data_IF_642212570443
#
_entry.id   IF_642212570443
#
_cell.length_a   1.000
_cell.length_b   1.000
_cell.length_c   1.000
_cell.angle_alpha   90.00
_cell.angle_beta   90.00
_cell.angle_gamma   90.00
#
_symmetry.space_group_name_H-M   'P 1'
#
loop_
_entity.id
_entity.type
_entity.pdbx_description
1 polymer ?
#
# COMPACT_ATOMS: atom_id res chain seq x y z
N UNK A 1 -18.88 16.12 12.01
CA UNK A 1 -17.58 16.53 11.00
C UNK A 1 -17.26 14.53 11.30
N UNK A 2 -17.44 14.60 9.22
CA UNK A 2 -17.28 13.06 9.03
C UNK A 2 -15.96 12.81 9.48
N UNK A 3 -15.65 11.16 9.69
CA UNK A 3 -14.98 10.50 10.30
C UNK A 3 -14.66 9.65 8.75
N UNK A 4 -13.30 9.30 8.39
CA UNK A 4 -12.92 8.57 7.61
C UNK A 4 -12.20 7.32 7.66
N UNK A 5 -12.17 6.14 7.20
CA UNK A 5 -11.34 5.19 7.51
C UNK A 5 -10.22 4.91 6.28
N UNK A 6 -9.03 5.20 5.85
CA UNK A 6 -8.31 4.52 4.78
C UNK A 6 -7.53 3.99 4.97
N UNK A 7 -7.75 2.76 3.88
CA UNK A 7 -6.76 1.53 4.11
C UNK A 7 -5.93 1.35 2.90
N UNK A 8 -4.66 0.97 3.75
CA UNK A 8 -3.73 1.07 1.93
C UNK A 8 -2.94 -0.07 2.17
N UNK A 9 -3.29 -1.03 1.39
CA UNK A 9 -3.20 -2.59 0.78
C UNK A 9 -1.93 -2.87 -0.04
N UNK A 10 -0.37 -2.52 0.72
CA UNK A 10 1.02 -3.08 -0.14
C UNK A 10 1.11 -4.16 -0.21
N UNK A 11 2.34 -4.68 -0.95
CA UNK A 11 2.98 -6.19 -0.79
C UNK A 11 3.68 -6.27 0.53
N UNK A 12 3.90 -5.79 1.13
CA UNK A 12 4.38 -5.72 2.66
C UNK A 12 3.62 -5.90 3.92
N UNK A 13 2.82 -4.33 3.92
CA UNK A 13 1.95 -4.18 5.11
C UNK A 13 0.45 -3.78 4.70
N UNK A 14 -0.33 -4.01 5.40
CA UNK A 14 -1.94 -3.55 5.55
C UNK A 14 -1.22 -2.31 6.59
N UNK A 15 -1.71 -1.05 5.93
CA UNK A 15 -2.39 0.43 6.67
C UNK A 15 -3.82 0.68 6.99
N UNK A 16 -4.32 1.10 8.50
CA UNK A 16 -5.64 2.02 8.51
C UNK A 16 -4.87 3.19 8.97
N UNK A 17 -5.18 4.12 8.95
CA UNK A 17 -5.86 5.99 9.13
C UNK A 17 -6.98 5.93 9.51
N UNK A 18 -7.25 6.62 10.46
CA UNK A 18 -8.91 7.37 11.18
C UNK A 18 -8.53 8.74 11.12
N UNK A 19 -9.61 9.17 9.76
CA UNK A 19 -8.88 10.59 10.21
C UNK A 19 -10.37 11.22 10.04
N UNK A 20 -10.44 12.55 10.88
CA UNK A 20 -11.87 13.75 11.12
C UNK A 20 -11.47 14.77 9.97
N UNK A 21 -12.63 14.94 9.20
CA UNK A 21 -12.20 16.04 8.56
C UNK A 21 -12.81 17.48 8.77
N UNK A 22 -12.16 18.23 8.90
CA UNK A 22 -12.10 20.09 9.43
C UNK A 22 -12.60 20.80 9.36
N UNK A 23 -13.26 20.52 7.36
CA UNK A 23 -13.65 21.64 6.45
C UNK A 23 -12.44 21.93 5.35
N UNK A 24 -12.64 22.46 4.18
CA UNK A 24 -11.73 22.90 3.71
C UNK A 24 -10.43 22.66 3.67
N UNK A 25 -10.99 20.88 3.31
CA UNK A 25 -9.90 20.06 2.99
C UNK A 25 -8.83 19.57 4.01
N UNK A 26 -8.96 20.19 4.91
CA UNK A 26 -8.06 20.19 6.33
C UNK A 26 -8.62 18.62 7.16
N UNK A 27 -7.86 18.18 7.36
CA UNK A 27 -8.08 16.68 8.27
C UNK A 27 -7.37 17.02 9.07
N UNK A 28 -7.75 16.10 10.62
CA UNK A 28 -6.34 15.46 11.66
C UNK A 28 -7.03 14.02 11.67
N UNK A 29 -5.79 13.17 11.85
CA UNK A 29 -5.41 12.31 12.12
C UNK A 29 -5.94 11.51 13.58
N UNK A 30 -6.84 10.82 13.54
CA UNK A 30 -7.39 10.30 14.98
C UNK A 30 -6.64 8.94 15.74
N UNK A 31 -6.34 8.30 14.38
CA UNK A 31 -5.23 6.55 15.00
C UNK A 31 -5.12 6.52 13.67
N UNK A 32 -4.13 5.29 13.39
CA UNK A 32 -3.18 4.88 13.01
C UNK A 32 -2.72 3.20 12.87
N UNK A 33 -3.13 2.52 12.39
CA UNK A 33 -2.46 1.19 12.34
C UNK A 33 -1.68 0.39 11.40
N UNK A 34 -0.93 -0.10 11.52
CA UNK A 34 0.17 -0.82 10.12
C UNK A 34 0.44 -2.21 10.80
N UNK A 35 -0.13 -3.12 9.90
CA UNK A 35 0.25 -4.84 10.20
C UNK A 35 1.15 -5.06 9.11
N UNK A 36 2.14 -6.62 9.44
CA UNK A 36 2.88 -6.80 8.10
C UNK A 36 2.26 -8.17 7.93
N UNK A 37 1.67 -8.12 6.79
CA UNK A 37 0.85 -9.12 6.01
C UNK A 37 2.08 -9.68 4.84
N UNK A 38 2.65 -9.45 4.33
CA UNK A 38 3.47 -9.96 3.42
C UNK A 38 2.85 -10.72 2.18
N UNK A 39 1.20 -9.80 1.99
CA UNK A 39 0.64 -10.29 0.77
C UNK A 39 1.74 -10.43 -0.17
N UNK A 40 2.66 -9.86 -0.91
CA UNK A 40 3.70 -10.18 -1.82
C UNK A 40 4.88 -11.26 -1.60
N UNK A 41 4.50 -11.70 -0.69
CA UNK A 41 5.98 -13.05 -0.21
C UNK A 41 5.24 -14.13 -1.35
N UNK A 42 6.76 -14.56 -2.30
CA UNK A 42 6.44 -15.33 -2.65
C UNK A 42 5.67 -15.82 -3.93
N UNK A 43 5.60 -14.69 -4.46
CA UNK A 43 4.81 -14.35 -5.75
C UNK A 43 5.85 -14.30 -6.89
N UNK A 44 6.66 -13.98 -6.77
CA UNK A 44 8.19 -13.62 -8.23
C UNK A 44 7.81 -14.88 -8.58
N UNK A 45 7.78 -16.55 -8.71
CA UNK A 45 8.00 -17.57 -9.00
C UNK A 45 6.79 -17.95 -10.42
N UNK A 46 5.42 -17.88 -9.67
CA UNK A 46 3.90 -17.79 -10.43
C UNK A 46 3.15 -16.99 -10.38
N UNK A 47 3.47 -15.81 -9.75
CA UNK A 47 2.34 -14.83 -10.08
C UNK A 47 1.53 -14.79 -9.26
N UNK A 48 1.31 -15.86 -8.10
CA UNK A 48 0.14 -15.92 -7.34
C UNK A 48 0.25 -15.63 -6.24
N UNK A 49 -0.49 -14.39 -5.31
CA UNK A 49 -1.39 -14.17 -4.01
C UNK A 49 -1.12 -16.17 -3.48
N UNK A 50 -0.24 -16.15 -2.64
CA UNK A 50 -0.31 -17.23 -1.71
C UNK A 50 -1.64 -17.86 -0.82
N UNK A 51 -2.18 -18.95 -0.46
CA UNK A 51 -3.34 -19.04 0.24
C UNK A 51 -3.03 -18.46 1.76
N UNK A 52 -1.83 -18.39 2.22
CA UNK A 52 -1.63 -18.08 3.80
C UNK A 52 -1.45 -16.40 3.84
N UNK A 53 -0.85 -15.88 2.68
CA UNK A 53 -0.72 -15.09 2.83
C UNK A 53 -2.14 -14.12 2.54
N UNK A 54 -2.69 -14.41 1.74
CA UNK A 54 -4.72 -14.07 1.55
C UNK A 54 -5.30 -14.14 3.06
N UNK A 55 -5.12 -15.14 3.59
CA UNK A 55 -5.76 -15.46 5.13
C UNK A 55 -5.15 -14.59 6.07
N UNK A 56 -3.79 -14.50 6.21
CA UNK A 56 -3.41 -12.95 7.42
C UNK A 56 -3.94 -11.84 7.08
N UNK A 57 -4.12 -11.69 5.43
CA UNK A 57 -4.56 -10.52 4.85
C UNK A 57 -5.49 -10.08 5.35
N UNK A 58 -6.66 -11.08 5.12
CA UNK A 58 -7.92 -10.91 5.47
C UNK A 58 -8.43 -10.93 6.93
N UNK A 59 -7.71 -11.84 7.72
CA UNK A 59 -7.69 -11.71 9.28
C UNK A 59 -7.70 -10.17 9.71
N UNK A 60 -6.40 -9.26 8.86
CA UNK A 60 -6.04 -7.88 9.01
C UNK A 60 -7.08 -7.36 8.83
N UNK A 61 -7.74 -7.23 7.76
CA UNK A 61 -8.87 -6.45 6.59
C UNK A 61 -9.57 -6.30 7.67
N UNK A 62 -10.39 -7.38 8.21
CA UNK A 62 -11.60 -7.73 9.53
C UNK A 62 -11.28 -7.18 11.08
N UNK A 63 -9.93 -6.81 11.27
CA UNK A 63 -9.82 -6.08 11.94
C UNK A 63 -9.76 -4.93 12.14
N UNK A 64 -9.39 -4.25 10.89
CA UNK A 64 -9.54 -2.95 10.34
C UNK A 64 -10.75 -2.84 10.36
N UNK A 65 -11.77 -3.43 9.45
CA UNK A 65 -13.12 -2.83 9.63
C UNK A 65 -13.48 -2.59 11.09
N UNK A 66 -13.79 -3.93 11.83
CA UNK A 66 -14.23 -4.10 13.62
C UNK A 66 -13.59 -2.48 14.05
N UNK A 67 -12.31 -2.25 13.96
CA UNK A 67 -12.29 -1.02 14.46
C UNK A 67 -12.32 0.46 13.41
N UNK A 68 -12.87 0.45 12.38
CA UNK A 68 -13.74 1.62 11.85
C UNK A 68 -15.37 1.49 12.04
N UNK A 69 -15.71 0.01 12.41
CA UNK A 69 -17.09 0.50 13.34
C UNK A 69 -17.08 0.74 14.33
N UNK A 70 -15.87 0.37 15.47
CA UNK A 70 -15.81 0.96 16.50
C UNK A 70 -15.78 2.35 16.86
N UNK A 71 -14.94 3.24 15.74
CA UNK A 71 -15.09 4.58 15.65
C UNK A 71 -15.86 5.45 15.25
N UNK A 72 -17.50 4.46 14.86
CA UNK A 72 -19.02 5.18 14.00
C UNK A 72 -18.21 5.54 12.29
N UNK A 73 -17.16 4.76 11.65
CA UNK A 73 -16.81 4.85 10.36
C UNK A 73 -17.90 4.43 9.49
N UNK A 74 -18.38 5.15 8.43
CA UNK A 74 -19.38 4.79 7.69
C UNK A 74 -18.60 4.59 6.24
N UNK A 75 -17.96 5.09 6.07
CA UNK A 75 -16.67 5.66 4.52
C UNK A 75 -15.19 5.02 4.98
N UNK A 76 -15.57 4.20 4.32
CA UNK A 76 -13.44 3.94 3.91
C UNK A 76 -13.34 3.70 2.89
N UNK A 77 -12.28 3.96 2.72
CA UNK A 77 -11.19 4.36 1.30
C UNK A 77 -10.25 3.23 1.40
N UNK A 78 -10.56 2.03 0.46
CA UNK A 78 -9.46 1.29 0.65
C UNK A 78 -8.83 1.20 -0.94
N UNK A 79 -7.73 0.81 -0.36
CA UNK A 79 -6.75 0.68 -2.43
C UNK A 79 -5.70 -0.19 -1.56
N UNK A 80 -5.47 -0.59 -3.15
CA UNK A 80 -4.50 -1.84 -2.85
C UNK A 80 -3.33 -1.39 -3.91
N UNK A 81 -1.82 -1.94 -3.88
CA UNK A 81 -0.92 -1.54 -4.66
C UNK A 81 -0.55 -3.08 -5.55
N UNK A 82 1.14 -2.79 -6.06
CA UNK A 82 1.68 -3.60 -6.86
C UNK A 82 1.69 -5.09 -6.32
N UNK A 83 1.37 -6.00 -4.97
CA UNK A 83 1.26 -7.45 -5.50
C UNK A 83 -0.35 -7.55 -5.89
N UNK A 84 -1.04 -6.89 -5.73
CA UNK A 84 -2.82 -6.97 -5.92
C UNK A 84 -2.74 -7.08 -7.23
N UNK A 85 -2.06 -5.71 -7.75
CA UNK A 85 -2.19 -5.48 -9.48
C UNK A 85 -1.50 -6.10 -10.22
N UNK A 86 -0.43 -6.80 -9.95
CA UNK A 86 0.18 -8.05 -10.29
C UNK A 86 -0.08 -9.70 -10.13
N UNK A 87 -1.03 -9.54 -9.21
CA UNK A 87 -1.52 -11.01 -9.00
C UNK A 87 -2.59 -11.49 -10.41
N UNK A 88 -2.21 -12.98 -10.53
CA UNK A 88 -2.97 -13.57 -11.59
C UNK A 88 -4.14 -14.36 -10.46
N UNK A 89 -4.14 -14.35 -9.91
CA UNK A 89 -5.47 -14.49 -8.54
C UNK A 89 -6.27 -12.85 -8.30
N UNK A 90 -6.19 -11.78 -8.40
CA UNK A 90 -6.12 -10.69 -8.22
C UNK A 90 -8.13 -10.60 -8.09
N UNK A 91 -8.60 -11.02 -9.38
CA UNK A 91 -10.04 -10.89 -8.59
C UNK A 91 -10.66 -11.82 -8.08
N UNK A 92 -10.16 -13.07 -8.07
CA UNK A 92 -10.58 -13.58 -6.57
C UNK A 92 -10.24 -13.41 -5.54
N UNK A 93 -9.29 -12.80 -5.20
CA UNK A 93 -8.78 -11.97 -3.82
C UNK A 93 -9.61 -10.68 -3.41
N UNK A 94 -10.09 -10.10 -4.46
CA UNK A 94 -10.63 -8.84 -4.15
C UNK A 94 -12.23 -9.24 -3.79
N UNK A 95 -12.83 -10.48 -4.34
CA UNK A 95 -14.65 -10.99 -4.26
C UNK A 95 -14.34 -11.73 -2.65
N UNK A 96 -13.29 -12.37 -2.79
CA UNK A 96 -12.82 -12.56 -0.79
C UNK A 96 -12.70 -11.64 -0.02
N UNK A 97 -12.18 -10.72 0.01
CA UNK A 97 -12.50 -9.43 0.63
C UNK A 97 -13.30 -8.49 0.99
N UNK A 98 -14.16 -8.55 -0.18
CA UNK A 98 -15.51 -8.26 -0.53
C UNK A 98 -16.33 -8.69 0.41
N UNK A 99 -16.37 -10.00 0.17
CA UNK A 99 -17.55 -10.58 0.72
C UNK A 99 -17.00 -10.89 2.46
N UNK A 100 -16.07 -11.22 2.51
CA UNK A 100 -15.65 -11.41 4.01
C UNK A 100 -15.06 -10.89 5.17
N UNK A 101 -14.48 -9.15 4.55
CA UNK A 101 -14.77 -8.25 5.55
C UNK A 101 -15.64 -6.82 4.90
N UNK A 102 -16.41 -7.15 4.45
CA UNK A 102 -17.15 -6.22 3.45
C UNK A 102 -16.67 -4.63 3.14
N UNK A 103 -15.53 -4.67 3.07
CA UNK A 103 -14.22 -4.21 2.64
C UNK A 103 -14.65 -4.01 0.66
N UNK A 104 -14.28 -3.07 -0.11
CA UNK A 104 -14.15 -2.67 -1.29
C UNK A 104 -12.47 -2.50 -1.88
N UNK A 105 -11.74 -3.25 -2.48
CA UNK A 105 -10.21 -2.70 -2.55
C UNK A 105 -10.29 -2.16 -4.05
N UNK A 106 -9.94 -0.68 -4.23
CA UNK A 106 -9.61 -0.48 -5.52
C UNK A 106 -8.06 -0.77 -5.69
N UNK A 107 -7.89 -1.17 -6.93
CA UNK A 107 -6.75 -1.61 -7.25
C UNK A 107 -6.17 -0.37 -8.06
N UNK A 108 -4.73 0.37 -7.44
CA UNK A 108 -5.01 1.75 -7.80
C UNK A 108 -3.47 1.22 -9.53
N UNK A 109 -3.56 1.69 -10.29
CA UNK A 109 -2.67 2.00 -11.47
C UNK A 109 -1.51 2.32 -10.93
N UNK A 110 -0.16 2.23 -11.33
CA UNK A 110 1.08 2.91 -11.43
C UNK A 110 0.97 4.15 -11.50
N UNK A 111 0.54 4.21 -12.02
CA UNK A 111 0.20 5.92 -12.33
C UNK A 111 -0.87 6.57 -11.30
N UNK A 112 -1.87 6.12 -11.14
CA UNK A 112 -2.95 7.26 -9.90
C UNK A 112 -1.64 6.81 -8.67
N UNK A 113 -1.13 5.56 -8.13
CA UNK A 113 0.18 5.44 -6.90
C UNK A 113 1.29 6.40 -6.80
N UNK A 114 1.55 6.86 -8.06
CA UNK A 114 2.88 7.82 -8.13
C UNK A 114 1.89 9.06 -8.01
N UNK A 115 0.95 9.68 -8.59
CA UNK A 115 0.03 10.45 -8.80
C UNK A 115 -0.23 10.81 -6.58
N UNK A 116 -0.37 9.65 -5.83
CA UNK A 116 -1.03 9.64 -4.47
C UNK A 116 0.37 9.88 -3.66
N UNK A 117 1.55 9.53 -4.41
CA UNK A 117 2.39 9.80 -3.61
C UNK A 117 3.24 11.25 -3.57
N UNK A 118 3.26 11.72 -4.64
CA UNK A 118 3.58 13.09 -5.36
C UNK A 118 2.71 13.89 -4.71
N UNK A 119 1.20 13.83 -4.12
CA UNK A 119 0.22 14.84 -3.71
C UNK A 119 0.70 14.73 -2.05
N UNK A 120 1.08 13.64 -1.53
CA UNK A 120 1.23 13.41 -0.16
C UNK A 120 2.66 14.53 -0.06
N UNK A 121 3.91 13.90 -0.41
CA UNK A 121 4.84 14.84 -0.55
C UNK A 121 4.79 16.26 -0.51
N UNK A 122 4.23 17.13 -1.71
CA UNK A 122 3.77 18.14 -1.85
C UNK A 122 2.75 19.24 -1.37
N UNK A 123 1.92 18.45 -0.09
CA UNK A 123 1.28 18.74 0.51
C UNK A 123 1.85 19.12 1.69
N UNK A 124 3.04 18.06 2.26
CA UNK A 124 3.95 17.96 3.61
C UNK A 124 5.32 18.33 3.34
N UNK A 125 5.51 19.04 2.39
CA UNK A 125 6.78 19.62 2.23
C UNK A 125 7.06 20.76 1.56
N UNK A 126 7.51 22.21 1.42
CA UNK A 126 7.75 23.29 1.00
C UNK A 126 9.23 23.22 0.51
N UNK A 127 9.12 22.42 -1.19
CA UNK A 127 9.62 21.83 -1.98
C UNK A 127 9.80 22.19 -3.55
N UNK A 128 9.72 23.33 -4.24
CA UNK A 128 9.39 23.73 -5.39
C UNK A 128 9.95 22.71 -6.80
N UNK A 129 11.01 21.86 -6.67
CA UNK A 129 11.24 20.93 -7.57
C UNK A 129 12.18 20.09 -6.71
N UNK A 130 12.17 18.41 -7.45
CA UNK A 130 12.42 17.55 -6.54
C UNK A 130 12.56 16.15 -7.42
N UNK A 131 13.29 15.34 -7.04
CA UNK A 131 12.61 13.96 -7.27
C UNK A 131 12.72 13.09 -6.29
N UNK A 132 11.67 12.75 -6.32
CA UNK A 132 10.84 11.69 -5.01
C UNK A 132 11.24 10.23 -5.72
N UNK A 133 12.62 9.64 -4.84
CA UNK A 133 12.63 8.00 -4.68
C UNK A 133 11.55 7.59 -3.82
N UNK A 134 10.69 6.48 -3.69
CA UNK A 134 9.97 5.36 -3.31
C UNK A 134 10.26 4.36 -3.78
N UNK A 135 10.63 3.73 -2.32
CA UNK A 135 11.15 1.78 -2.76
C UNK A 135 10.09 1.18 -1.56
N UNK A 136 9.16 0.57 -2.12
CA UNK A 136 7.96 -0.37 -1.44
C UNK A 136 8.38 -1.87 -1.43
N UNK A 137 7.77 -2.70 -1.01
CA UNK A 137 7.87 -4.05 -0.99
C UNK A 137 8.11 -4.57 -2.18
N UNK A 138 7.55 -3.85 -3.08
CA UNK A 138 6.86 -4.59 -4.67
C UNK A 138 7.27 -3.64 -5.71
N UNK A 139 7.40 -2.66 -5.72
CA UNK A 139 7.85 -1.73 -7.18
C UNK A 139 9.02 -0.57 -6.22
N UNK A 140 9.54 0.07 -6.88
CA UNK A 140 10.41 1.54 -6.59
C UNK A 140 9.74 2.53 -7.86
N UNK A 141 9.17 3.68 -7.16
CA UNK A 141 9.08 4.66 -7.86
C UNK A 141 9.90 6.15 -7.77
N UNK A 142 10.53 6.42 -9.27
CA UNK A 142 11.25 7.65 -9.34
C UNK A 142 10.19 8.78 -9.92
N UNK A 143 9.93 9.61 -9.01
CA UNK A 143 8.59 11.16 -9.93
C UNK A 143 9.84 11.90 -9.70
N UNK A 144 9.55 12.75 -10.60
CA UNK A 144 10.21 14.01 -10.98
C UNK A 144 9.08 15.37 -11.00
N UNK A 145 9.37 16.20 -10.63
CA UNK A 145 8.57 17.23 -10.35
C UNK A 145 9.16 18.98 -10.06
N UNK A 146 8.56 19.92 -10.91
CA UNK A 146 8.89 20.88 -10.82
C UNK A 146 7.30 22.05 -10.78
N UNK A 147 7.97 23.69 -9.76
CA UNK A 147 6.87 24.19 -9.56
C UNK A 147 5.61 23.65 -9.21
N UNK A 148 5.63 22.71 -8.52
CA UNK A 148 4.67 21.79 -7.71
C UNK A 148 4.06 21.13 -8.52
N UNK A 149 4.27 21.10 -10.05
CA UNK A 149 3.94 20.13 -11.39
C UNK A 149 4.50 18.48 -11.73
N UNK A 150 3.51 17.94 -11.50
CA UNK A 150 4.28 16.38 -11.71
C UNK A 150 4.48 16.20 -13.24
N UNK A 151 5.88 16.23 -13.68
CA UNK A 151 6.33 16.16 -14.74
C UNK A 151 6.67 14.80 -15.69
N UNK A 152 7.14 13.97 -15.00
CA UNK A 152 7.51 12.83 -15.46
C UNK A 152 7.26 11.47 -13.92
N UNK A 153 7.08 10.14 -14.25
CA UNK A 153 7.30 9.13 -13.42
C UNK A 153 7.90 7.77 -14.28
N UNK A 154 8.11 7.04 -13.13
CA UNK A 154 8.90 5.41 -13.56
C UNK A 154 8.65 4.95 -12.30
N UNK A 155 8.23 3.63 -12.80
CA UNK A 155 7.81 2.66 -11.90
C UNK A 155 8.74 1.46 -12.65
N UNK A 156 9.52 1.19 -11.20
CA UNK A 156 10.47 -0.10 -11.43
C UNK A 156 9.78 -1.04 -10.81
N UNK A 157 9.91 -2.44 -11.40
CA UNK A 157 8.72 -3.90 -10.75
C UNK A 157 9.83 -4.96 -10.05
N UNK A 158 10.42 -4.06 -9.35
CA UNK A 158 11.51 -4.63 -7.82
C UNK A 158 11.45 -3.40 -7.07
N UNK A 159 10.92 -3.97 -5.95
CA UNK A 159 11.08 -3.28 -4.21
C UNK A 159 11.72 -4.30 -3.37
N UNK A 160 11.48 -3.99 -2.06
CA UNK A 160 12.53 -4.59 -1.04
C UNK A 160 12.11 -6.22 -1.07
N UNK A 161 10.99 -7.07 -1.25
CA UNK A 161 10.42 -8.06 -1.02
C UNK A 161 11.05 -8.52 -2.23
N UNK A 162 11.01 -7.91 -3.79
CA UNK A 162 10.98 -8.78 -4.54
C UNK A 162 12.56 -8.69 -5.06
N UNK A 163 13.05 -7.73 -4.63
CA UNK A 163 14.94 -7.70 -4.38
C UNK A 163 15.15 -8.84 -3.36
N UNK A 164 14.63 -8.75 -2.22
CA UNK A 164 15.03 -9.71 -0.97
C UNK A 164 14.90 -10.96 -1.96
N UNK A 165 13.43 -11.91 -2.55
CA UNK A 165 13.35 -12.84 -2.89
C UNK A 165 14.23 -13.88 -4.38
N UNK A 166 14.97 -12.00 -4.87
CA UNK A 166 16.00 -13.01 -6.01
C UNK A 166 17.20 -12.71 -5.74
N UNK A 167 17.66 -12.26 -5.04
CA UNK A 167 18.91 -12.29 -4.26
C UNK A 167 19.46 -12.44 -3.18
N UNK A 168 18.85 -12.90 -2.28
CA UNK A 168 18.80 -13.24 -1.23
C UNK A 168 19.08 -15.16 -0.95
N UNK A 169 20.36 -14.69 -0.41
CA UNK A 169 20.91 -16.74 -0.69
C UNK A 169 20.11 -17.14 0.39
N UNK A 170 19.45 -18.51 0.41
CA UNK A 170 19.21 -19.43 1.66
C UNK A 170 19.67 -19.49 2.75
N UNK A 171 19.70 -18.86 3.91
CA UNK A 171 21.12 -19.21 4.73
C UNK A 171 21.80 -17.87 5.34
N UNK A 172 21.81 -17.20 4.67
CA UNK A 172 22.59 -15.79 5.08
C UNK A 172 21.72 -14.65 5.71
N UNK A 173 22.35 -13.98 6.83
CA UNK A 173 21.72 -12.73 7.34
C UNK A 173 22.51 -11.24 6.14
N UNK A 174 21.56 -10.35 6.46
CA UNK A 174 21.85 -9.23 5.66
C UNK A 174 23.16 -9.09 5.95
N UNK A 175 24.02 -9.28 7.46
CA UNK A 175 25.22 -8.95 7.52
C UNK A 175 26.57 -9.67 7.29
N UNK A 176 25.93 -11.26 6.89
CA UNK A 176 27.02 -12.20 6.20
C UNK A 176 27.02 -12.32 4.49
N UNK A 177 25.53 -11.24 3.89
CA UNK A 177 25.92 -11.00 2.59
C UNK A 177 27.15 -9.71 2.35
N UNK A 178 27.58 -9.22 2.84
CA UNK A 178 28.22 -8.14 2.81
C UNK A 178 30.00 -8.27 3.05
N UNK A 179 30.11 -9.64 3.56
CA UNK A 179 31.63 -9.95 3.55
C UNK A 179 32.01 -10.75 2.72
#
# INVERSE_FOLDING_TARGET
MEKIGIIDLGSNSARLVIVKMLGDGHFMVIDQLKESVRLGKDMERDGFLKPQRIAETIKTLKMFRKLCDAYGIERIIAVATAAVRRAKNQRSFLDEVATTCGIKLKVLSAEEEAVYIYRGIINTMDVPKGLILEVSGGATKVIYYNRRNLLNFKTLPFGAITLTELFATDGLTPAEQTA
#
